data_IF_285268748647
#
_entry.id   IF_285268748647
#
_cell.length_a   1.000
_cell.length_b   1.000
_cell.length_c   1.000
_cell.angle_alpha   90.00
_cell.angle_beta   90.00
_cell.angle_gamma   90.00
#
_symmetry.space_group_name_H-M   'P 1'
#
loop_
_entity.id
_entity.type
_entity.pdbx_description
1 polymer ?
#
# COMPACT_ATOMS: atom_id res chain seq x y z
N UNK A 1 6.66 -0.12 -5.08
CA UNK A 1 7.29 0.68 -3.69
C UNK A 1 8.21 -0.86 -3.48
N UNK A 2 9.82 -0.22 -3.17
CA UNK A 2 10.76 -1.43 -3.19
C UNK A 2 10.65 -1.81 -1.34
N UNK A 3 10.63 -0.93 -0.53
CA UNK A 3 10.21 -1.35 0.90
C UNK A 3 8.80 -2.28 1.46
N UNK A 4 7.56 -2.05 0.35
CA UNK A 4 6.03 -2.15 0.38
C UNK A 4 5.75 -1.58 2.21
N UNK A 5 6.48 -0.59 2.38
CA UNK A 5 6.05 -0.23 4.27
C UNK A 5 5.42 1.12 3.92
N UNK A 6 4.43 1.09 5.06
CA UNK A 6 3.72 2.70 4.78
C UNK A 6 4.16 3.45 5.99
N UNK A 7 5.81 3.36 5.84
CA UNK A 7 6.79 4.81 6.89
C UNK A 7 6.91 5.92 6.51
N UNK A 8 6.16 6.59 5.70
CA UNK A 8 5.96 7.88 5.86
C UNK A 8 6.54 8.38 3.96
N UNK A 9 7.39 7.78 3.68
CA UNK A 9 7.75 8.00 2.33
C UNK A 9 6.94 7.32 1.30
N UNK A 10 7.29 8.58 0.10
CA UNK A 10 6.67 7.83 -1.51
C UNK A 10 7.92 6.88 -1.97
N UNK A 11 7.00 6.46 -2.95
CA UNK A 11 7.99 5.46 -3.57
C UNK A 11 9.27 5.72 -4.14
N UNK A 12 9.15 7.06 -5.06
CA UNK A 12 10.24 7.43 -5.89
C UNK A 12 11.20 8.14 -4.31
N UNK A 13 11.07 8.14 -3.40
CA UNK A 13 11.88 8.42 -2.19
C UNK A 13 12.50 7.48 -1.08
N UNK A 14 12.13 6.27 -1.88
CA UNK A 14 12.57 4.77 -1.09
C UNK A 14 13.94 4.54 -1.72
N UNK A 15 14.72 4.68 -0.58
CA UNK A 15 16.13 4.04 0.40
C UNK A 15 16.24 3.04 0.23
N UNK A 16 15.22 1.77 0.04
CA UNK A 16 15.64 0.74 0.37
C UNK A 16 16.39 -0.23 -0.63
N UNK A 17 17.87 -0.66 0.01
CA UNK A 17 18.31 -1.17 -1.33
C UNK A 17 17.96 -2.55 -1.81
N UNK A 18 16.77 -3.27 -0.94
CA UNK A 18 16.12 -4.43 -1.08
C UNK A 18 15.06 -4.12 -1.35
N UNK A 19 14.87 -4.79 -2.37
CA UNK A 19 12.86 -5.30 -3.06
C UNK A 19 12.22 -5.95 -2.07
N UNK A 20 11.19 -6.02 -1.38
CA UNK A 20 10.57 -6.44 -0.18
C UNK A 20 9.29 -7.12 -1.51
N UNK A 21 8.54 -8.11 -1.33
CA UNK A 21 7.96 -8.76 -2.18
C UNK A 21 6.17 -8.31 -1.24
N UNK A 22 5.58 -8.19 -2.35
CA UNK A 22 3.86 -7.54 -1.50
C UNK A 22 3.34 -8.64 -1.14
N UNK A 23 3.49 -10.44 -1.52
CA UNK A 23 2.64 -11.23 -1.38
C UNK A 23 3.16 -12.05 0.03
N UNK A 24 5.03 -12.18 0.28
CA UNK A 24 5.52 -12.99 0.86
C UNK A 24 6.33 -12.09 1.87
N UNK A 25 6.60 -11.11 1.91
CA UNK A 25 7.50 -10.05 2.43
C UNK A 25 9.11 -10.36 2.71
N UNK A 26 9.19 -11.45 1.62
CA UNK A 26 10.70 -11.81 1.51
C UNK A 26 11.42 -10.93 0.83
N UNK A 27 12.88 -11.18 0.02
CA UNK A 27 13.98 -10.14 -0.11
C UNK A 27 13.92 -10.42 -1.90
N UNK A 28 12.98 -10.37 -2.90
CA UNK A 28 12.36 -10.31 -3.83
C UNK A 28 11.40 -9.42 -4.46
N UNK A 29 11.29 -9.08 -5.54
CA UNK A 29 10.44 -8.39 -6.42
C UNK A 29 9.00 -9.25 -6.59
N UNK A 30 8.14 -8.59 -6.02
CA UNK A 30 6.67 -9.43 -6.48
C UNK A 30 6.13 -10.84 -7.62
N UNK A 31 7.05 -9.53 -8.66
CA UNK A 31 6.95 -10.42 -10.06
C UNK A 31 7.60 -11.97 -10.02
N UNK A 32 8.71 -12.26 -9.18
CA UNK A 32 9.69 -13.15 -9.01
C UNK A 32 9.24 -14.29 -7.73
N UNK A 33 7.88 -14.08 -7.69
CA UNK A 33 7.72 -14.83 -6.62
C UNK A 33 7.04 -16.32 -6.63
N UNK A 34 7.69 -17.56 -5.91
CA UNK A 34 7.68 -18.47 -5.89
C UNK A 34 6.10 -18.66 -5.25
N UNK A 35 5.91 -17.93 -4.81
CA UNK A 35 4.58 -17.52 -3.28
C UNK A 35 3.38 -17.75 -4.40
N UNK A 36 2.30 -18.51 -4.98
CA UNK A 36 1.18 -18.99 -5.18
C UNK A 36 -0.20 -18.99 -4.58
N UNK A 37 0.47 -19.97 -3.28
CA UNK A 37 -1.15 -20.65 -2.20
C UNK A 37 -1.15 -18.76 -1.18
N UNK A 38 -2.46 -18.10 -1.45
CA UNK A 38 -2.44 -17.08 -0.12
C UNK A 38 -2.72 -17.32 0.91
N UNK A 39 -2.57 -18.50 1.47
CA UNK A 39 -2.84 -19.09 2.78
C UNK A 39 -0.93 -18.92 3.58
N UNK A 40 -0.22 -18.75 2.83
CA UNK A 40 1.03 -18.54 2.53
C UNK A 40 1.67 -16.97 2.49
N UNK A 41 0.87 -16.23 2.13
CA UNK A 41 0.82 -14.59 2.14
C UNK A 41 1.25 -14.31 3.42
N UNK A 42 2.06 -13.23 3.49
CA UNK A 42 2.91 -12.84 4.60
C UNK A 42 2.81 -11.14 4.21
N UNK A 43 2.18 -10.19 5.47
CA UNK A 43 1.89 -8.96 5.09
C UNK A 43 3.29 -7.99 5.75
N UNK A 44 4.09 -7.41 5.13
CA UNK A 44 5.07 -6.92 5.59
C UNK A 44 5.17 -5.65 6.62
N UNK A 45 3.65 -5.12 6.71
CA UNK A 45 3.59 -4.10 7.89
C UNK A 45 3.28 -4.71 9.05
N UNK A 46 2.40 -5.71 8.62
CA UNK A 46 1.37 -5.83 9.98
C UNK A 46 2.25 -7.42 10.99
N UNK A 47 3.25 -8.24 9.85
CA UNK A 47 3.78 -9.32 9.86
C UNK A 47 2.85 -10.49 10.38
N UNK A 48 1.61 -10.02 10.22
CA UNK A 48 0.62 -11.61 9.71
C UNK A 48 0.32 -12.17 8.42
N UNK A 49 0.16 -13.45 8.89
CA UNK A 49 0.41 -14.58 7.72
C UNK A 49 -1.49 -14.42 7.12
N UNK A 50 -1.64 -14.70 5.98
CA UNK A 50 -2.90 -15.38 5.35
C UNK A 50 -3.30 -13.74 4.06
N UNK A 51 -2.40 -13.59 4.25
CA UNK A 51 -2.56 -11.92 3.49
C UNK A 51 -1.20 -11.27 3.06
N UNK A 52 -0.81 -10.72 1.91
CA UNK A 52 0.21 -9.64 1.54
C UNK A 52 0.10 -8.26 2.03
N UNK A 53 1.29 -7.39 1.55
CA UNK A 53 1.09 -6.07 1.77
C UNK A 53 -0.10 -5.11 0.99
N UNK A 54 -0.76 -5.67 0.05
CA UNK A 54 -1.02 -5.29 -0.66
C UNK A 54 -2.81 -5.25 -0.80
N UNK A 55 -2.96 -5.98 0.61
CA UNK A 55 -4.04 -6.44 0.98
C UNK A 55 -5.12 -4.91 1.89
N UNK A 56 -5.46 -4.53 1.03
CA UNK A 56 -6.87 -3.10 1.35
C UNK A 56 -7.84 -3.22 3.00
N UNK A 57 -7.77 -4.93 3.43
CA UNK A 57 -8.47 -5.34 4.66
C UNK A 57 -7.49 -4.95 5.67
N UNK A 58 -5.86 -4.82 5.56
CA UNK A 58 -4.93 -4.95 6.60
C UNK A 58 -5.15 -4.05 7.55
N UNK A 59 -5.33 -4.69 8.58
CA UNK A 59 -5.25 -3.35 10.02
C UNK A 59 -4.69 -1.74 10.31
N UNK A 60 -3.20 -2.43 9.51
CA UNK A 60 -2.30 -1.11 9.59
C UNK A 60 -2.19 -0.09 7.99
N UNK A 61 -2.87 -0.73 6.93
CA UNK A 61 -3.06 -0.06 5.73
C UNK A 61 -4.29 1.01 6.38
N UNK A 62 -5.38 0.27 7.18
CA UNK A 62 -6.58 1.38 7.16
C UNK A 62 -6.28 2.33 7.78
N UNK A 63 -5.74 1.75 9.17
CA UNK A 63 -4.90 3.09 10.26
C UNK A 63 -3.69 3.83 9.68
N UNK A 64 -2.85 3.57 8.39
CA UNK A 64 -2.58 4.70 7.87
C UNK A 64 -3.29 5.52 6.78
N UNK A 65 -4.17 4.69 6.08
CA UNK A 65 -4.96 5.24 5.20
C UNK A 65 -6.27 6.71 6.19
N UNK A 66 -6.64 6.02 7.59
CA UNK A 66 -7.15 6.93 8.20
C UNK A 66 -6.57 8.21 8.52
N UNK A 67 -5.22 7.87 9.08
CA UNK A 67 -4.20 9.14 9.09
C UNK A 67 -3.86 9.92 8.43
N UNK A 68 -3.93 9.64 6.89
CA UNK A 68 -4.08 10.28 5.86
C UNK A 68 -4.71 10.93 5.43
N UNK A 69 -6.26 10.19 5.52
CA UNK A 69 -7.64 11.25 5.82
C UNK A 69 -7.14 12.40 6.80
N UNK A 70 -7.17 11.92 7.73
CA UNK A 70 -7.34 13.17 8.62
C UNK A 70 -6.84 14.35 8.53
N UNK A 71 -5.25 14.22 7.80
CA UNK A 71 -3.98 15.16 7.22
C UNK A 71 -4.97 15.86 6.08
N UNK A 72 -6.18 15.48 5.48
CA UNK A 72 -6.32 16.36 3.96
C UNK A 72 -7.79 16.30 4.50
N UNK A 73 -8.24 17.52 5.10
CA UNK A 73 -9.66 17.76 4.84
C UNK A 73 -10.60 17.69 3.95
N UNK A 74 -10.04 17.44 2.65
CA UNK A 74 -10.57 17.40 1.10
C UNK A 74 -10.68 16.08 0.87
N UNK A 75 -9.76 15.19 1.78
CA UNK A 75 -10.27 13.83 1.07
C UNK A 75 -11.43 13.25 1.78
N UNK A 76 -12.38 13.98 2.37
CA UNK A 76 -14.22 13.42 2.65
C UNK A 76 -14.77 13.86 1.65
N UNK A 77 -14.57 15.28 0.64
CA UNK A 77 -15.13 15.86 0.50
C UNK A 77 -15.49 14.86 -1.40
N UNK A 78 -16.49 14.63 -1.70
CA UNK A 78 -17.11 13.83 -2.85
C UNK A 78 -17.03 14.99 -4.70
N UNK A 79 -16.01 15.00 -4.90
CA UNK A 79 -16.07 15.60 -6.53
C UNK A 79 -17.07 15.25 -7.40
N UNK A 80 -17.55 15.96 -7.56
CA UNK A 80 -18.92 16.34 -8.26
C UNK A 80 -18.44 17.01 -9.63
N UNK A 81 -17.94 16.44 -11.33
CA UNK A 81 -17.29 17.29 -12.13
C UNK A 81 -19.06 17.77 -13.04
N UNK A 82 -18.48 19.10 -13.07
CA UNK A 82 -19.51 19.94 -13.72
C UNK A 82 -19.63 19.93 -15.23
N UNK A 83 -20.36 20.88 -15.90
CA UNK A 83 -20.20 20.53 -17.24
C UNK A 83 -19.29 21.23 -17.90
N UNK A 84 -18.91 22.15 -16.98
CA UNK A 84 -17.73 23.46 -17.72
C UNK A 84 -16.68 22.58 -18.29
N UNK A 85 -16.29 22.35 -19.12
CA UNK A 85 -14.83 22.38 -19.66
C UNK A 85 -13.51 22.16 -19.07
N UNK A 86 -13.34 23.75 -17.88
CA UNK A 86 -12.24 24.05 -17.55
C UNK A 86 -12.37 23.15 -16.23
N UNK A 87 -12.98 22.59 -15.74
CA UNK A 87 -13.04 21.91 -14.36
C UNK A 87 -12.27 20.14 -14.19
N UNK A 88 -11.76 19.85 -15.79
CA UNK A 88 -11.28 18.61 -15.88
C UNK A 88 -10.69 18.64 -17.10
#
# INVERSE_FOLDING_TARGET
AKCQRFDGHLAHACKSAVDVCGRCAANHRTGDCPVTDSGIFKCSNCNVEGHGAVDRRCPVFLQEQQRRRARDPTADYRYFPTKEPWTW
#
